data_IF_387926299338
#
_entry.id   IF_387926299338
#
_cell.length_a   1.000
_cell.length_b   1.000
_cell.length_c   1.000
_cell.angle_alpha   90.00
_cell.angle_beta   90.00
_cell.angle_gamma   90.00
#
_symmetry.space_group_name_H-M   'P 1'
#
loop_
_entity.id
_entity.type
_entity.pdbx_description
1 polymer ?
#
# COMPACT_ATOMS: atom_id res chain seq x y z
N UNK A 1 13.58 31.56 9.21
CA UNK A 1 13.07 29.75 10.14
C UNK A 1 11.38 29.71 9.72
N UNK A 2 10.72 30.44 9.51
CA UNK A 2 9.32 30.08 9.28
C UNK A 2 9.17 29.16 8.12
N UNK A 3 9.98 30.22 7.19
CA UNK A 3 10.10 29.15 5.22
C UNK A 3 10.60 27.77 5.53
N UNK A 4 10.97 27.18 6.44
CA UNK A 4 11.07 25.63 6.36
C UNK A 4 10.26 25.09 7.18
N UNK A 5 9.58 25.65 8.61
CA UNK A 5 8.62 24.80 8.83
C UNK A 5 7.45 24.70 8.05
N UNK A 6 7.14 25.96 7.37
CA UNK A 6 5.56 25.66 6.53
C UNK A 6 6.20 24.88 5.36
N UNK A 7 7.70 24.61 4.80
CA UNK A 7 7.83 23.76 4.17
C UNK A 7 7.81 22.35 4.63
N UNK A 8 8.25 22.10 5.51
CA UNK A 8 7.70 20.45 5.99
C UNK A 8 6.38 20.39 6.29
N UNK A 9 5.59 21.23 6.80
CA UNK A 9 3.89 20.64 6.82
C UNK A 9 3.25 20.81 5.52
N UNK A 10 3.86 21.65 4.82
CA UNK A 10 3.38 21.19 3.04
C UNK A 10 3.86 19.79 2.54
N UNK A 11 5.33 19.23 2.98
CA UNK A 11 5.56 18.03 2.46
C UNK A 11 5.16 17.04 3.20
N UNK A 12 4.86 17.22 4.90
CA UNK A 12 4.01 15.99 5.50
C UNK A 12 2.47 16.08 5.18
N UNK A 13 1.87 17.09 4.43
CA UNK A 13 0.74 16.92 3.65
C UNK A 13 0.26 15.99 2.41
N UNK A 14 1.80 16.60 1.87
CA UNK A 14 1.53 15.52 0.31
C UNK A 14 2.02 14.03 0.69
N UNK A 15 3.17 14.14 1.14
CA UNK A 15 3.26 12.24 1.86
C UNK A 15 2.19 11.74 2.11
N UNK A 16 1.25 12.58 3.12
CA UNK A 16 0.27 12.02 3.92
C UNK A 16 -0.65 11.59 2.69
N UNK A 17 -1.24 12.38 1.92
CA UNK A 17 -2.27 12.17 0.44
C UNK A 17 -1.65 11.13 -0.23
N UNK A 18 -0.32 10.99 -0.61
CA UNK A 18 -0.06 10.36 -1.82
C UNK A 18 0.27 9.12 -0.99
N UNK A 19 0.26 8.95 0.41
CA UNK A 19 0.52 7.66 0.98
C UNK A 19 -0.90 6.72 1.31
N UNK A 20 -1.52 8.00 1.69
CA UNK A 20 -2.95 7.30 2.16
C UNK A 20 -4.00 7.01 0.29
N UNK A 21 -3.47 7.46 -1.13
CA UNK A 21 -4.30 7.62 -2.09
C UNK A 21 -3.51 5.72 -2.41
N UNK A 22 -2.52 5.52 -1.82
CA UNK A 22 -1.28 4.20 -2.71
C UNK A 22 -2.27 3.33 -1.70
N UNK A 23 -1.87 3.31 -0.05
CA UNK A 23 -2.72 2.12 0.36
C UNK A 23 -3.89 2.19 -0.22
N UNK A 24 -5.01 2.81 -0.38
CA UNK A 24 -6.33 2.96 -0.93
C UNK A 24 -6.41 2.41 -2.31
N UNK A 25 -5.55 2.62 -3.15
CA UNK A 25 -5.24 1.85 -4.52
C UNK A 25 -4.75 0.43 -4.16
N UNK A 26 -3.84 0.09 -3.32
CA UNK A 26 -3.54 -1.20 -2.90
C UNK A 26 -4.66 -2.16 -2.48
N UNK A 27 -5.63 -1.30 -1.43
CA UNK A 27 -6.98 -1.92 -1.21
C UNK A 27 -8.03 -2.64 -2.10
N UNK A 28 -7.90 -1.61 -3.12
CA UNK A 28 -8.83 -1.95 -4.35
C UNK A 28 -8.35 -2.86 -5.32
N UNK A 29 -6.83 -2.72 -5.51
CA UNK A 29 -5.91 -3.84 -6.20
C UNK A 29 -6.45 -5.10 -5.35
N UNK A 30 -6.45 -5.02 -4.07
CA UNK A 30 -6.90 -6.53 -3.90
C UNK A 30 -8.52 -7.22 -3.94
N UNK A 31 -9.62 -6.17 -3.59
CA UNK A 31 -10.62 -6.25 -4.16
C UNK A 31 -10.90 -6.94 -5.76
N UNK A 32 -10.09 -5.95 -6.33
CA UNK A 32 -10.44 -6.13 -8.11
C UNK A 32 -10.14 -7.76 -7.73
N UNK A 33 -8.81 -8.83 -7.47
CA UNK A 33 -8.49 -9.32 -7.53
C UNK A 33 -9.43 -10.59 -7.41
N UNK A 34 -10.50 -10.62 -6.48
CA UNK A 34 -11.15 -11.52 -5.51
C UNK A 34 -12.00 -12.48 -6.91
N UNK A 35 -12.34 -12.71 -7.93
CA UNK A 35 -12.51 -13.18 -9.65
C UNK A 35 -11.60 -13.90 -9.85
N UNK A 36 -10.36 -13.82 -9.26
CA UNK A 36 -9.02 -14.56 -10.16
C UNK A 36 -8.31 -15.18 -9.25
N UNK A 37 -8.05 -14.61 -7.72
CA UNK A 37 -7.52 -14.59 -6.91
C UNK A 37 -8.42 -15.86 -5.74
N UNK A 38 -7.52 -16.94 -5.39
CA UNK A 38 -7.86 -17.66 -4.11
C UNK A 38 -8.55 -16.84 -2.39
N UNK A 39 -9.68 -16.69 -2.56
CA UNK A 39 -10.58 -15.89 -0.91
C UNK A 39 -9.16 -16.00 0.02
N UNK A 40 -8.33 -16.81 0.40
CA UNK A 40 -7.58 -17.04 1.74
C UNK A 40 -6.45 -16.28 1.44
N UNK A 41 -5.75 -15.91 -0.49
CA UNK A 41 -4.93 -15.08 -0.80
C UNK A 41 -5.39 -13.60 -0.68
N UNK A 42 -6.68 -12.90 -1.04
CA UNK A 42 -6.88 -11.98 -0.90
C UNK A 42 -7.59 -11.48 0.61
N UNK A 43 -7.93 -12.23 1.26
CA UNK A 43 -7.66 -12.18 2.72
C UNK A 43 -6.52 -11.72 3.99
N UNK A 44 -5.65 -12.61 3.34
CA UNK A 44 -3.95 -12.53 3.35
C UNK A 44 -3.59 -11.45 3.05
N UNK A 45 -4.08 -10.74 1.93
CA UNK A 45 -3.66 -9.36 1.47
C UNK A 45 -4.39 -8.03 1.91
N UNK A 46 -5.75 -8.36 2.34
CA UNK A 46 -6.54 -7.65 3.18
C UNK A 46 -5.93 -6.75 4.14
N UNK A 47 -5.80 -8.00 5.13
CA UNK A 47 -5.23 -7.63 6.33
C UNK A 47 -3.54 -7.28 6.49
N UNK A 48 -3.27 -7.44 5.40
CA UNK A 48 -1.54 -6.77 5.51
C UNK A 48 -1.78 -5.83 5.31
N UNK A 49 -2.41 -5.20 3.89
CA UNK A 49 -2.76 -3.88 3.65
C UNK A 49 -3.19 -3.24 5.03
N UNK A 50 -3.99 -3.65 5.34
CA UNK A 50 -5.03 -2.97 6.57
C UNK A 50 -3.71 -2.85 7.88
N UNK A 51 -3.07 -3.78 8.41
CA UNK A 51 -1.84 -4.18 9.57
C UNK A 51 -0.98 -3.16 9.09
N UNK A 52 -0.56 -2.48 7.53
CA UNK A 52 0.63 -2.18 7.05
C UNK A 52 0.28 -0.68 7.37
N UNK A 53 -0.78 -0.35 6.67
CA UNK A 53 -1.58 1.14 6.77
C UNK A 53 -2.13 1.32 8.37
N UNK A 54 -2.39 0.82 9.06
CA UNK A 54 -2.32 1.24 10.63
C UNK A 54 -1.22 1.62 10.80
N UNK A 55 0.05 0.65 11.19
CA UNK A 55 1.53 0.62 11.36
C UNK A 55 1.85 2.31 10.89
N UNK A 56 1.80 2.14 9.66
CA UNK A 56 2.69 3.25 9.20
C UNK A 56 1.80 4.69 9.36
N UNK A 57 0.74 4.76 9.39
CA UNK A 57 0.04 5.95 10.02
C UNK A 57 0.46 6.60 11.79
N UNK A 58 0.60 5.51 12.73
CA UNK A 58 1.03 5.52 13.98
C UNK A 58 2.71 5.69 13.84
N UNK A 59 3.42 5.59 12.77
CA UNK A 59 4.26 6.24 12.92
C UNK A 59 4.78 7.91 12.20
N UNK A 60 3.45 7.92 11.50
CA UNK A 60 3.96 9.32 9.93
C UNK A 60 4.15 10.67 11.01
N UNK A 61 3.79 10.95 12.37
CA UNK A 61 4.21 11.84 13.04
C UNK A 61 5.67 11.91 13.22
N UNK A 62 6.79 10.48 13.30
CA UNK A 62 7.90 11.06 13.64
C UNK A 62 8.53 10.70 12.02
N UNK A 63 7.74 10.16 10.88
CA UNK A 63 8.24 9.84 9.57
C UNK A 63 7.23 10.37 8.84
N UNK A 64 6.88 11.49 7.94
CA UNK A 64 6.12 11.51 6.92
C UNK A 64 6.27 11.00 5.91
N UNK A 65 6.99 10.25 5.33
CA UNK A 65 7.56 9.15 4.53
C UNK A 65 6.62 8.38 4.59
N UNK A 66 6.22 7.53 5.84
CA UNK A 66 6.05 5.77 6.08
C UNK A 66 4.70 5.79 5.68
N UNK A 67 3.75 6.29 5.05
CA UNK A 67 2.58 5.86 4.61
C UNK A 67 3.01 6.00 3.24
N UNK A 68 3.41 6.59 2.10
CA UNK A 68 3.89 6.57 1.23
C UNK A 68 4.99 5.72 0.86
N UNK A 69 5.88 5.07 1.88
CA UNK A 69 6.48 3.75 1.52
C UNK A 69 5.97 2.72 1.86
N UNK A 70 4.82 2.50 3.12
CA UNK A 70 3.85 1.37 2.93
C UNK A 70 2.97 1.07 1.85
N UNK A 71 2.58 2.70 1.14
CA UNK A 71 1.61 2.50 0.00
C UNK A 71 2.29 1.41 -1.61
N UNK A 72 3.24 1.91 -1.39
CA UNK A 72 4.66 1.23 -2.64
C UNK A 72 4.68 0.24 -2.21
N UNK A 73 5.43 -0.50 -1.07
CA UNK A 73 5.26 -1.95 -1.02
C UNK A 73 4.28 -2.80 -0.81
N UNK A 74 3.11 -2.31 -0.63
CA UNK A 74 1.49 -3.35 -0.22
C UNK A 74 1.68 -3.79 -2.19
N UNK A 75 2.19 -2.04 -3.27
CA UNK A 75 1.74 -2.06 -4.65
C UNK A 75 2.83 -3.08 -4.88
N UNK A 76 3.78 -3.48 -5.08
CA UNK A 76 5.06 -3.93 -5.36
C UNK A 76 4.64 -5.45 -4.62
N UNK A 77 3.88 -5.44 -3.51
CA UNK A 77 4.15 -7.07 -2.83
C UNK A 77 2.37 -7.69 -3.56
N UNK A 78 1.63 -6.82 -4.17
CA UNK A 78 0.63 -6.99 -5.16
C UNK A 78 0.92 -7.64 -6.22
N UNK A 79 1.69 -6.88 -7.47
CA UNK A 79 2.77 -7.07 -8.48
C UNK A 79 3.29 -8.43 -7.89
N UNK A 80 3.67 -8.05 -7.41
CA UNK A 80 4.64 -10.26 -7.05
C UNK A 80 3.59 -11.07 -6.93
N UNK A 81 2.81 -11.56 -5.97
CA UNK A 81 2.40 -11.98 -5.58
C UNK A 81 1.00 -12.63 -6.63
N UNK A 82 0.66 -11.50 -7.04
CA UNK A 82 -0.56 -11.95 -8.59
C UNK A 82 0.30 -11.92 -9.95
N UNK A 83 1.39 -11.25 -10.03
CA UNK A 83 2.04 -12.02 -11.13
C UNK A 83 2.78 -13.02 -11.00
N UNK A 84 3.31 -13.48 -9.70
CA UNK A 84 3.68 -14.76 -9.87
C UNK A 84 2.57 -15.83 -10.09
N UNK A 85 1.15 -15.51 -9.09
CA UNK A 85 0.30 -16.16 -9.43
C UNK A 85 -0.29 -16.68 -10.49
N UNK A 86 -0.60 -15.49 -12.24
CA UNK A 86 -0.98 -16.16 -13.12
C UNK A 86 0.25 -15.85 -13.64
N UNK A 87 1.45 -16.15 -13.52
CA UNK A 87 2.52 -17.18 -14.06
C UNK A 87 2.13 -18.46 -13.95
N UNK A 88 1.94 -19.04 -12.44
CA UNK A 88 2.38 -20.23 -11.99
C UNK A 88 0.80 -20.89 -12.73
N UNK A 89 -0.43 -20.19 -12.60
CA UNK A 89 -1.89 -20.81 -13.13
C UNK A 89 -1.81 -20.73 -14.39
N UNK A 90 -1.27 -20.25 -15.17
CA UNK A 90 -0.99 -20.39 -17.26
C UNK A 90 0.28 -21.39 -17.31
N UNK A 91 1.15 -21.82 -16.14
CA UNK A 91 1.91 -22.58 -16.74
C UNK A 91 1.35 -24.33 -16.60
N UNK A 92 0.61 -24.35 -15.72
CA UNK A 92 -0.67 -25.68 -15.41
C UNK A 92 -1.54 -25.82 -17.02
N UNK A 93 -1.56 -24.61 -17.64
CA UNK A 93 -2.72 -25.14 -19.18
C UNK A 93 -1.54 -25.51 -20.29
#
# INVERSE_FOLDING_TARGET
MAHREHNREAYRLLFGYVGGGLQALAGLLVLFSFPIAPLWLSLALLTFVAGTSWWSWQRYDSNFMMPTFAGTMQAVSWMMLVGVGVGILRWGR
#
